data_IF_223455654053
#
_entry.id   IF_223455654053
#
_cell.length_a   1.000
_cell.length_b   1.000
_cell.length_c   1.000
_cell.angle_alpha   90.00
_cell.angle_beta   90.00
_cell.angle_gamma   90.00
#
_symmetry.space_group_name_H-M   'P 1'
#
loop_
_entity.id
_entity.type
_entity.pdbx_description
1 polymer ?
#
# COMPACT_ATOMS: atom_id res chain seq x y z
N UNK A 1 -21.69 55.50 -40.98
CA UNK A 1 -21.78 56.18 -39.83
C UNK A 1 -23.27 56.05 -38.93
N UNK A 2 -23.27 55.31 -38.08
CA UNK A 2 -24.25 55.81 -36.85
C UNK A 2 -23.21 55.42 -35.57
N UNK A 3 -23.05 56.13 -34.69
CA UNK A 3 -22.99 56.37 -33.71
C UNK A 3 -23.50 55.28 -32.63
N UNK A 4 -22.69 54.96 -31.50
CA UNK A 4 -23.85 54.09 -30.43
C UNK A 4 -24.26 54.95 -29.46
N UNK A 5 -25.52 54.75 -29.09
CA UNK A 5 -26.14 55.72 -27.59
C UNK A 5 -25.08 55.45 -26.59
N UNK A 6 -25.23 55.87 -25.60
CA UNK A 6 -24.78 55.88 -24.07
C UNK A 6 -26.21 55.12 -23.39
N UNK A 7 -26.05 54.14 -22.45
CA UNK A 7 -26.92 54.31 -21.62
C UNK A 7 -26.57 54.45 -20.26
N UNK A 8 -27.58 55.24 -19.52
CA UNK A 8 -27.42 56.31 -18.64
C UNK A 8 -27.31 55.01 -17.31
N UNK A 9 -26.17 55.46 -16.20
CA UNK A 9 -26.17 55.07 -15.04
C UNK A 9 -27.16 55.50 -14.31
N UNK A 10 -28.10 54.28 -13.77
CA UNK A 10 -29.38 54.59 -12.69
C UNK A 10 -28.14 53.70 -11.83
N UNK A 11 -28.65 55.44 -10.80
CA UNK A 11 -28.00 54.86 -9.09
C UNK A 11 -29.02 54.12 -8.38
N UNK A 12 -28.70 53.30 -7.89
CA UNK A 12 -29.92 52.40 -6.99
C UNK A 12 -29.51 52.66 -5.89
N UNK A 13 -29.94 53.81 -4.67
CA UNK A 13 -30.12 53.94 -3.42
C UNK A 13 -29.91 52.98 -2.88
N UNK A 14 -29.61 51.78 -2.58
CA UNK A 14 -30.50 50.84 -1.23
C UNK A 14 -30.54 51.46 0.01
N UNK A 15 -31.32 51.58 0.46
CA UNK A 15 -32.23 52.17 2.09
C UNK A 15 -30.67 51.36 2.87
N UNK A 16 -30.36 52.23 4.11
CA UNK A 16 -29.43 52.24 4.93
C UNK A 16 -29.97 51.43 6.26
N UNK A 17 -31.55 51.04 5.82
CA UNK A 17 -32.38 50.48 6.80
C UNK A 17 -32.67 49.35 7.02
N UNK A 18 -32.16 48.39 5.79
CA UNK A 18 -32.27 46.73 6.33
C UNK A 18 -30.89 46.24 6.67
N UNK A 19 -29.61 47.05 7.14
CA UNK A 19 -28.22 46.74 7.70
C UNK A 19 -28.40 46.39 9.08
N UNK A 20 -29.77 46.16 9.65
CA UNK A 20 -29.51 46.05 11.25
C UNK A 20 -30.39 44.70 11.43
N UNK A 21 -30.91 43.92 10.18
CA UNK A 21 -31.24 42.61 10.62
C UNK A 21 -30.41 41.62 10.35
N UNK A 22 -29.47 41.26 10.56
CA UNK A 22 -27.97 39.92 10.48
C UNK A 22 -28.79 39.81 11.56
N UNK A 23 -29.29 38.76 11.78
CA UNK A 23 -29.19 37.51 13.28
C UNK A 23 -27.34 36.82 13.53
N UNK A 24 -26.85 37.43 14.47
CA UNK A 24 -25.81 37.21 15.31
C UNK A 24 -26.00 35.54 15.58
N UNK A 25 -25.93 35.04 14.92
CA UNK A 25 -25.72 33.54 15.23
C UNK A 25 -24.51 33.21 15.63
N UNK A 26 -24.99 32.79 16.90
CA UNK A 26 -23.65 32.31 17.82
C UNK A 26 -22.33 31.70 17.69
N UNK A 27 -21.32 32.24 17.12
CA UNK A 27 -19.97 31.91 16.52
C UNK A 27 -19.23 30.53 17.19
N UNK A 28 -19.86 29.88 18.75
CA UNK A 28 -19.61 29.52 19.31
C UNK A 28 -19.23 27.72 19.23
N UNK A 29 -20.59 27.73 18.50
CA UNK A 29 -21.06 26.13 18.86
C UNK A 29 -20.30 25.47 17.22
N UNK A 30 -20.06 26.27 15.88
CA UNK A 30 -19.73 25.93 14.80
C UNK A 30 -18.41 26.02 14.87
N UNK A 31 -17.58 26.55 15.48
CA UNK A 31 -15.95 26.49 15.91
C UNK A 31 -15.60 25.36 16.68
N UNK A 32 -15.99 24.67 17.71
CA UNK A 32 -15.88 23.37 18.37
C UNK A 32 -16.50 22.33 17.03
N UNK A 33 -17.51 22.54 16.53
CA UNK A 33 -17.37 20.86 15.25
C UNK A 33 -16.31 21.07 14.23
N UNK A 34 -16.18 22.30 13.99
CA UNK A 34 -15.24 22.50 13.41
C UNK A 34 -13.34 21.82 14.13
N UNK A 35 -13.57 22.29 14.96
CA UNK A 35 -12.51 21.69 15.59
C UNK A 35 -12.48 20.08 16.00
N UNK A 36 -13.25 19.38 15.96
CA UNK A 36 -13.75 18.16 16.27
C UNK A 36 -13.26 16.94 15.04
N UNK A 37 -13.83 17.98 14.01
CA UNK A 37 -13.55 17.35 12.40
C UNK A 37 -12.15 17.12 12.08
N UNK A 38 -11.70 18.03 12.89
CA UNK A 38 -10.33 18.48 12.23
C UNK A 38 -9.32 17.51 13.43
N UNK A 39 -9.94 17.30 14.69
CA UNK A 39 -9.17 16.44 15.20
C UNK A 39 -9.09 15.00 14.48
N UNK A 40 -10.67 14.51 14.05
CA UNK A 40 -10.96 13.21 13.51
C UNK A 40 -10.39 13.12 12.12
N UNK A 41 -10.21 14.23 11.27
CA UNK A 41 -9.22 13.86 10.16
C UNK A 41 -7.90 13.86 10.68
N UNK A 42 -7.57 14.76 11.49
CA UNK A 42 -5.76 14.35 11.91
C UNK A 42 -5.17 12.68 12.58
N UNK A 43 -6.61 12.45 13.30
CA UNK A 43 -6.79 11.21 13.75
C UNK A 43 -6.94 10.24 12.07
N UNK A 44 -7.17 9.92 11.44
CA UNK A 44 -7.65 9.61 11.06
C UNK A 44 -6.43 9.62 9.75
N UNK A 45 -6.04 10.90 9.36
CA UNK A 45 -4.78 10.82 8.59
C UNK A 45 -3.09 10.43 9.46
N UNK A 46 -3.18 10.25 10.34
CA UNK A 46 -2.38 9.78 11.70
C UNK A 46 -1.72 8.22 11.81
N UNK A 47 -2.92 7.72 11.04
CA UNK A 47 -3.37 6.35 10.71
C UNK A 47 -2.58 5.67 9.50
N UNK A 48 -2.92 6.56 9.02
CA UNK A 48 -2.10 6.39 7.04
C UNK A 48 -1.09 6.50 6.60
N UNK A 49 -0.07 7.21 7.82
CA UNK A 49 1.53 7.73 7.56
C UNK A 49 2.72 6.68 7.95
N UNK A 50 2.42 5.29 7.66
CA UNK A 50 3.36 4.64 8.10
C UNK A 50 3.88 4.58 6.53
N UNK A 51 5.22 4.57 6.37
CA UNK A 51 5.45 4.65 5.42
C UNK A 51 5.80 3.32 4.95
N UNK A 52 5.63 2.59 3.99
CA UNK A 52 5.85 1.50 3.03
C UNK A 52 6.25 1.24 2.11
N UNK A 53 7.76 1.00 2.03
CA UNK A 53 7.93 0.48 1.03
C UNK A 53 7.60 -0.12 -0.02
N UNK A 54 7.34 -0.06 -1.23
CA UNK A 54 7.28 -0.67 -2.26
C UNK A 54 7.69 -1.53 -3.15
N UNK A 55 7.84 -2.38 -3.42
CA UNK A 55 8.72 -3.31 -4.68
C UNK A 55 8.20 -4.39 -5.53
N UNK A 56 7.92 -3.81 -7.04
CA UNK A 56 6.96 -4.54 -7.14
C UNK A 56 7.80 -5.82 -8.02
N UNK A 57 7.36 -6.91 -8.02
CA UNK A 57 8.37 -8.63 -7.62
C UNK A 57 7.67 -9.09 -9.68
N UNK A 58 6.85 -8.69 -10.39
CA UNK A 58 6.63 -9.46 -11.83
C UNK A 58 5.01 -8.53 -12.18
N UNK A 59 5.29 -7.88 -13.21
CA UNK A 59 4.47 -7.40 -14.34
C UNK A 59 3.97 -8.18 -15.73
N UNK A 60 2.97 -8.88 -15.60
CA UNK A 60 3.09 -9.68 -16.70
C UNK A 60 1.71 -9.17 -17.67
N UNK A 61 1.79 -9.14 -18.97
CA UNK A 61 0.55 -8.30 -19.63
C UNK A 61 -0.63 -10.05 -19.81
N UNK A 62 -1.64 -10.05 -19.40
CA UNK A 62 -2.27 -11.49 -19.71
C UNK A 62 -3.80 -11.49 -20.00
N UNK A 63 -4.36 -12.23 -20.86
CA UNK A 63 -4.94 -12.25 -21.69
C UNK A 63 -6.63 -13.37 -21.77
N UNK A 64 -7.37 -12.45 -21.83
CA UNK A 64 -9.06 -13.22 -21.54
C UNK A 64 -9.42 -13.13 -23.18
N UNK A 65 -9.17 -14.11 -23.76
CA UNK A 65 -10.02 -14.69 -24.55
C UNK A 65 -11.85 -14.79 -24.78
N UNK A 66 -11.92 -14.44 -25.72
CA UNK A 66 -13.76 -14.54 -25.76
C UNK A 66 -14.05 -14.46 -27.58
N UNK A 67 -15.15 -14.76 -27.47
CA UNK A 67 -15.94 -15.16 -28.87
C UNK A 67 -15.36 -14.65 -30.34
N UNK A 68 -15.16 -13.34 -29.91
CA UNK A 68 -14.57 -12.52 -30.91
C UNK A 68 -12.99 -11.66 -30.82
N UNK A 69 -12.54 -12.08 -30.03
CA UNK A 69 -11.00 -11.85 -29.90
C UNK A 69 -10.36 -12.02 -28.64
N UNK A 70 -9.19 -11.19 -28.16
CA UNK A 70 -8.65 -11.59 -26.97
C UNK A 70 -8.68 -9.95 -26.38
N UNK A 71 -9.06 -10.08 -24.67
CA UNK A 71 -8.97 -8.70 -24.00
C UNK A 71 -7.42 -9.08 -23.20
N UNK A 72 -6.97 -7.76 -23.54
CA UNK A 72 -5.83 -7.89 -22.86
C UNK A 72 -5.92 -7.24 -21.33
N UNK A 73 -4.94 -7.28 -19.91
CA UNK A 73 -5.30 -6.84 -19.04
C UNK A 73 -3.49 -7.07 -18.58
N UNK A 74 -2.79 -5.76 -17.47
CA UNK A 74 -1.81 -5.86 -16.34
C UNK A 74 -2.05 -6.58 -15.61
N UNK A 75 -1.18 -7.40 -15.39
CA UNK A 75 -1.44 -7.86 -13.79
C UNK A 75 -0.04 -7.49 -13.07
N UNK A 76 0.44 -6.88 -11.96
CA UNK A 76 1.14 -6.54 -10.99
C UNK A 76 1.43 -7.35 -10.05
N UNK A 77 2.31 -7.41 -9.72
CA UNK A 77 2.86 -8.49 -7.89
C UNK A 77 3.73 -7.88 -7.03
N UNK A 78 3.25 -7.01 -5.98
CA UNK A 78 4.13 -6.48 -5.10
C UNK A 78 4.10 -6.53 -4.24
N UNK A 79 5.19 -6.42 -3.27
CA UNK A 79 5.41 -6.57 -1.97
C UNK A 79 5.71 -5.20 -1.13
N UNK A 80 5.08 -4.91 -0.19
CA UNK A 80 5.28 -3.59 1.05
C UNK A 80 5.27 -4.41 2.08
N UNK A 81 6.84 -3.46 2.69
CA UNK A 81 7.28 -3.76 4.22
C UNK A 81 7.59 -2.03 4.90
N UNK A 82 7.84 -2.32 5.34
CA UNK A 82 8.35 -1.07 6.50
C UNK A 82 9.87 -1.14 7.57
N UNK A 83 10.28 -1.93 6.79
CA UNK A 83 11.54 -2.56 7.35
C UNK A 83 11.74 -2.66 8.77
N UNK A 84 10.57 -2.95 9.32
CA UNK A 84 10.41 -3.11 11.39
C UNK A 84 9.38 -4.08 11.70
N UNK A 85 9.33 -5.13 10.76
CA UNK A 85 9.22 -6.56 11.03
C UNK A 85 7.98 -6.48 10.43
N UNK A 86 7.06 -5.28 9.54
CA UNK A 86 6.01 -5.79 9.04
C UNK A 86 6.14 -5.48 6.92
N UNK A 87 5.63 -6.79 7.05
CA UNK A 87 5.64 -7.13 5.09
C UNK A 87 3.97 -7.32 4.85
N UNK A 88 3.95 -7.51 3.30
CA UNK A 88 2.59 -7.38 2.54
C UNK A 88 3.04 -8.38 1.09
N UNK A 89 2.00 -8.83 0.66
CA UNK A 89 1.77 -8.95 -0.93
C UNK A 89 -0.02 -9.24 -1.35
N UNK A 90 0.36 -8.46 -2.59
CA UNK A 90 -0.50 -8.26 -3.18
C UNK A 90 -0.35 -8.61 -4.60
N UNK A 91 -1.74 -8.99 -5.20
CA UNK A 91 -1.92 -8.81 -6.61
C UNK A 91 -2.88 -8.33 -7.33
N UNK A 92 -2.70 -7.39 -8.42
CA UNK A 92 -3.44 -6.44 -8.96
C UNK A 92 -3.96 -6.98 -10.19
N UNK A 93 -5.02 -6.75 -11.16
CA UNK A 93 -5.21 -6.45 -12.21
C UNK A 93 -5.93 -5.83 -13.34
N UNK A 94 -5.51 -4.26 -13.91
CA UNK A 94 -5.91 -3.20 -14.65
C UNK A 94 -6.07 -3.14 -16.06
N UNK A 95 -6.28 -2.14 -16.66
CA UNK A 95 -6.47 -2.40 -17.72
C UNK A 95 -5.18 -1.14 -18.11
N UNK A 96 -4.59 -1.25 -17.27
CA UNK A 96 -3.92 0.23 -17.23
C UNK A 96 -2.36 -0.71 -16.12
N UNK A 97 -0.89 -0.85 -16.32
CA UNK A 97 -0.01 -0.81 -15.46
C UNK A 97 0.24 -0.47 -14.08
N UNK A 98 -0.67 1.23 -14.08
CA UNK A 98 -0.47 2.42 -12.98
C UNK A 98 -1.62 1.67 -12.39
N UNK A 99 -2.82 1.36 -12.75
CA UNK A 99 -4.39 0.90 -11.86
C UNK A 99 -3.60 -0.61 -11.34
N UNK A 100 -2.99 -1.07 -12.04
CA UNK A 100 -2.88 -2.75 -11.33
C UNK A 100 -2.00 -2.80 -10.63
N UNK A 101 -1.01 -2.05 -10.23
CA UNK A 101 0.01 -1.78 -9.24
C UNK A 101 -0.89 -0.85 -8.14
N UNK A 102 -1.69 -0.29 -8.54
CA UNK A 102 -2.60 0.64 -7.02
C UNK A 102 -3.38 -0.48 -6.16
N UNK A 103 -4.21 -1.39 -7.25
CA UNK A 103 -4.99 -2.74 -6.72
C UNK A 103 -4.21 -3.10 -5.77
N UNK A 104 -2.88 -3.68 -6.35
CA UNK A 104 -1.64 -4.88 -5.99
C UNK A 104 -0.86 -4.36 -4.50
N UNK A 105 -1.11 -2.59 -4.41
CA UNK A 105 -0.34 -2.17 -2.88
C UNK A 105 -1.36 -1.88 -1.89
N UNK A 106 -2.93 -1.24 -2.55
CA UNK A 106 -4.05 -1.62 -1.59
C UNK A 106 -4.27 -3.15 -1.19
N UNK A 107 -4.10 -4.47 -1.92
CA UNK A 107 -4.26 -5.84 -1.47
C UNK A 107 -3.18 -5.76 -0.22
N UNK A 108 -1.93 -5.24 -0.76
CA UNK A 108 -0.71 -5.72 -0.08
C UNK A 108 -0.73 -5.11 1.11
N UNK A 109 -1.51 -3.96 1.69
CA UNK A 109 -1.72 -3.35 2.63
C UNK A 109 -2.97 -4.20 3.82
N UNK A 110 -3.43 -5.05 3.09
CA UNK A 110 -4.81 -5.91 3.68
C UNK A 110 -3.76 -6.88 4.13
N UNK A 111 -3.19 -7.07 3.85
CA UNK A 111 -2.64 -8.75 4.08
C UNK A 111 -0.89 -8.56 4.33
N UNK A 112 -1.07 -7.69 5.19
CA UNK A 112 0.05 -7.14 6.08
C UNK A 112 0.08 -8.07 7.12
N UNK A 113 1.42 -8.82 7.71
CA UNK A 113 1.95 -9.70 8.43
C UNK A 113 3.17 -9.08 9.19
N UNK A 114 3.16 -9.34 10.39
CA UNK A 114 4.12 -9.44 11.31
C UNK A 114 4.84 -10.51 11.49
N UNK A 115 6.49 -10.28 11.07
CA UNK A 115 7.52 -11.09 11.89
C UNK A 115 8.25 -10.92 12.40
N UNK A 116 8.46 -12.24 13.33
CA UNK A 116 9.15 -11.92 14.66
C UNK A 116 10.69 -12.32 14.26
N UNK A 117 11.15 -10.84 14.42
CA UNK A 117 12.32 -10.88 14.77
C UNK A 117 13.38 -11.22 15.76
N UNK A 118 14.41 -12.02 16.03
CA UNK A 118 15.73 -11.58 17.02
C UNK A 118 16.56 -11.58 16.58
N UNK A 119 17.36 -10.30 17.16
CA UNK A 119 18.74 -9.54 16.83
C UNK A 119 19.19 -9.58 15.54
N UNK A 120 18.12 -8.99 14.90
CA UNK A 120 17.73 -8.39 13.11
C UNK A 120 17.99 -10.37 12.26
N UNK A 121 17.41 -11.22 12.94
CA UNK A 121 17.73 -12.47 12.13
C UNK A 121 16.40 -13.05 12.89
N UNK A 122 15.89 -13.99 11.79
CA UNK A 122 14.92 -14.97 12.49
C UNK A 122 15.37 -16.02 13.62
N UNK A 123 14.52 -16.33 14.52
CA UNK A 123 14.21 -17.24 15.49
C UNK A 123 15.05 -18.67 15.49
N UNK A 124 14.30 -19.01 14.46
CA UNK A 124 14.99 -20.47 14.56
C UNK A 124 14.49 -21.08 12.69
N UNK A 125 14.66 -21.96 11.95
CA UNK A 125 14.71 -22.46 10.89
C UNK A 125 13.19 -22.57 10.31
N UNK A 126 12.70 -22.74 9.60
CA UNK A 126 11.32 -22.62 8.65
C UNK A 126 11.32 -23.15 7.47
N UNK A 127 10.16 -23.57 7.19
CA UNK A 127 10.01 -24.38 5.36
C UNK A 127 8.23 -24.23 5.38
N UNK A 128 8.31 -23.94 4.31
CA UNK A 128 6.81 -23.88 3.37
C UNK A 128 6.94 -23.78 2.44
N UNK A 129 5.26 -24.66 2.08
CA UNK A 129 4.89 -25.14 0.51
C UNK A 129 3.94 -23.96 0.15
N UNK A 130 3.76 -23.70 -0.69
CA UNK A 130 2.78 -22.90 -1.49
C UNK A 130 2.57 -23.01 -3.03
N UNK A 131 1.80 -23.94 -3.15
CA UNK A 131 1.97 -24.94 -4.76
C UNK A 131 2.59 -25.44 -4.88
N UNK A 132 3.11 -25.18 -6.06
CA UNK A 132 4.77 -26.19 -6.46
C UNK A 132 5.91 -25.54 -6.15
N UNK A 133 5.66 -24.49 -4.94
CA UNK A 133 6.82 -23.66 -4.25
C UNK A 133 7.00 -23.80 -2.88
N UNK A 134 8.47 -25.02 -2.75
CA UNK A 134 8.83 -24.64 -1.55
C UNK A 134 10.15 -24.08 -0.96
N UNK A 135 9.46 -23.49 -0.12
CA UNK A 135 11.15 -22.29 0.65
C UNK A 135 11.48 -23.20 1.91
N UNK A 136 12.65 -22.56 2.37
CA UNK A 136 13.56 -22.80 2.95
C UNK A 136 14.27 -21.96 3.85
N UNK A 137 13.96 -21.05 5.00
CA UNK A 137 14.52 -20.14 5.50
C UNK A 137 15.45 -20.18 6.79
N UNK A 138 17.08 -20.08 7.12
CA UNK A 138 17.44 -20.37 8.05
C UNK A 138 17.92 -19.04 9.31
N UNK A 139 17.95 -19.19 10.03
CA UNK A 139 19.05 -17.91 10.52
C UNK A 139 20.41 -18.21 10.09
N UNK A 140 21.19 -16.90 10.04
CA UNK A 140 22.61 -16.83 9.50
C UNK A 140 23.28 -15.91 10.97
N UNK A 141 24.30 -16.15 10.98
CA UNK A 141 25.67 -15.04 11.78
C UNK A 141 25.29 -13.70 11.71
N UNK A 142 25.41 -12.90 12.43
CA UNK A 142 25.66 -11.35 12.53
C UNK A 142 26.21 -11.64 11.45
N UNK A 143 26.00 -10.24 10.31
CA UNK A 143 26.91 -9.49 9.16
C UNK A 143 26.98 -10.72 8.01
N UNK A 144 26.28 -11.48 8.00
CA UNK A 144 26.01 -12.67 6.95
C UNK A 144 25.45 -11.78 5.44
N UNK A 145 24.42 -11.17 5.98
CA UNK A 145 23.46 -10.38 5.27
C UNK A 145 22.17 -11.17 4.71
N UNK A 146 21.49 -10.52 3.74
CA UNK A 146 20.06 -11.95 2.83
C UNK A 146 21.04 -12.44 1.86
N UNK A 147 21.08 -13.95 2.06
CA UNK A 147 21.53 -14.27 1.58
C UNK A 147 20.26 -15.57 0.72
N UNK A 148 19.68 -14.97 -0.10
CA UNK A 148 18.19 -15.69 -0.99
C UNK A 148 17.85 -15.40 -2.23
N UNK A 149 17.16 -16.23 -3.11
CA UNK A 149 16.73 -16.05 -4.12
C UNK A 149 15.77 -14.87 -4.47
N UNK A 150 15.47 -14.11 -5.55
CA UNK A 150 15.01 -13.18 -5.67
C UNK A 150 14.19 -12.51 -4.69
N UNK A 151 12.82 -13.47 -5.15
CA UNK A 151 11.55 -12.69 -4.45
C UNK A 151 11.38 -12.56 -2.70
N UNK A 152 12.13 -13.78 -2.26
CA UNK A 152 13.14 -13.97 -0.85
C UNK A 152 13.43 -12.99 -0.15
N UNK A 153 14.31 -12.83 -1.18
CA UNK A 153 15.56 -11.30 -0.70
C UNK A 153 14.49 -9.86 -0.42
N UNK A 154 13.39 -10.17 -1.33
CA UNK A 154 12.95 -8.64 -1.59
C UNK A 154 12.33 -8.57 -0.31
N UNK A 155 11.59 -9.63 0.24
CA UNK A 155 10.75 -9.79 1.16
C UNK A 155 11.16 -9.96 2.43
N UNK A 156 12.70 -10.43 2.45
CA UNK A 156 13.41 -9.88 3.67
C UNK A 156 13.90 -8.41 3.92
N UNK A 157 14.46 -7.98 3.30
CA UNK A 157 14.69 -6.99 3.32
C UNK A 157 14.13 -5.94 3.55
N UNK A 158 12.60 -6.04 3.11
CA UNK A 158 11.32 -5.11 2.98
C UNK A 158 10.47 -5.31 4.41
N UNK A 159 10.71 -6.67 5.54
CA UNK A 159 10.65 -7.22 6.38
C UNK A 159 11.39 -6.62 7.15
N UNK A 160 12.67 -5.78 6.91
CA UNK A 160 13.95 -5.85 8.07
C UNK A 160 14.64 -6.43 8.46
N UNK A 161 14.57 -8.06 7.58
CA UNK A 161 15.68 -9.17 8.06
C UNK A 161 16.98 -8.80 7.57
N UNK A 162 17.97 -8.32 8.52
CA UNK A 162 19.79 -8.32 8.20
C UNK A 162 19.98 -9.87 7.63
N UNK A 163 20.32 -10.68 8.73
CA UNK A 163 21.02 -11.81 8.34
C UNK A 163 20.09 -13.06 8.23
N UNK A 164 19.81 -13.80 6.64
CA UNK A 164 19.07 -14.80 7.09
C UNK A 164 19.88 -15.37 5.34
N UNK A 165 19.74 -16.93 5.43
CA UNK A 165 19.73 -17.51 4.68
C UNK A 165 18.35 -18.27 4.10
N UNK A 166 18.08 -17.97 2.65
CA UNK A 166 16.86 -18.44 2.16
C UNK A 166 17.26 -19.51 0.64
N UNK A 167 16.80 -20.87 0.83
CA UNK A 167 16.65 -21.55 -0.39
C UNK A 167 15.55 -21.69 -1.01
N UNK A 168 15.47 -21.87 -2.14
CA UNK A 168 14.07 -22.31 -3.19
C UNK A 168 14.78 -23.77 -3.05
N UNK A 169 13.73 -24.74 -2.43
CA UNK A 169 14.18 -26.19 -3.06
C UNK A 169 13.31 -27.10 -3.94
N UNK A 170 12.27 -25.73 -4.33
CA UNK A 170 11.53 -26.79 -5.60
C UNK A 170 12.28 -26.15 -7.22
N UNK A 171 11.90 -27.28 -8.16
CA UNK A 171 12.28 -26.39 -9.03
C UNK A 171 11.36 -25.38 -10.08
N UNK A 172 10.71 -24.94 -9.04
CA UNK A 172 9.78 -23.57 -9.69
C UNK A 172 10.55 -22.39 -9.72
N UNK A 173 10.53 -21.73 -11.03
CA UNK A 173 10.73 -20.21 -11.11
C UNK A 173 9.32 -19.36 -11.23
N UNK A 174 8.59 -19.51 -10.79
CA UNK A 174 7.53 -18.37 -10.86
C UNK A 174 7.75 -17.89 -9.29
N UNK A 175 8.03 -16.55 -9.38
CA UNK A 175 8.03 -16.14 -8.47
C UNK A 175 6.48 -15.42 -7.31
N UNK A 176 5.45 -15.33 -7.99
CA UNK A 176 4.28 -15.21 -6.77
C UNK A 176 4.54 -16.34 -6.38
N UNK A 177 4.34 -17.72 -6.57
CA UNK A 177 4.31 -18.99 -5.70
C UNK A 177 5.31 -18.70 -4.44
N UNK A 178 6.45 -18.52 -4.98
CA UNK A 178 7.68 -18.22 -3.76
C UNK A 178 7.12 -17.37 -3.40
N UNK A 179 6.77 -15.97 -3.31
CA UNK A 179 6.72 -14.81 -2.51
C UNK A 179 5.52 -15.21 -1.54
N UNK A 180 4.52 -15.71 -2.34
CA UNK A 180 3.92 -16.59 -0.85
C UNK A 180 4.35 -18.02 0.04
N UNK A 181 4.91 -18.24 -0.87
CA UNK A 181 5.31 -19.41 0.37
C UNK A 181 6.52 -18.45 1.11
N UNK A 182 7.66 -17.87 0.57
CA UNK A 182 7.65 -17.13 1.93
C UNK A 182 7.07 -16.22 3.05
N UNK A 183 6.12 -15.76 2.73
CA UNK A 183 5.53 -15.36 3.53
C UNK A 183 4.76 -16.31 4.52
N UNK A 184 4.40 -17.05 3.65
CA UNK A 184 3.61 -18.39 4.79
C UNK A 184 4.94 -18.97 5.62
N UNK A 185 6.25 -19.13 5.48
CA UNK A 185 7.20 -19.57 5.88
C UNK A 185 7.20 -18.12 7.22
N UNK A 186 7.30 -17.18 6.67
CA UNK A 186 7.36 -16.27 7.84
C UNK A 186 6.58 -16.19 9.07
N UNK A 187 5.07 -16.11 8.92
CA UNK A 187 3.84 -16.83 9.38
C UNK A 187 4.31 -17.56 10.26
N UNK A 188 4.49 -18.95 10.19
CA UNK A 188 5.20 -20.20 10.81
C UNK A 188 6.38 -19.47 12.03
N UNK A 189 7.17 -18.63 11.98
CA UNK A 189 7.80 -18.31 13.22
C UNK A 189 7.08 -17.66 14.57
N UNK A 190 7.48 -18.75 15.29
CA UNK A 190 7.78 -18.38 16.77
C UNK A 190 8.31 -17.95 17.36
N UNK A 191 7.63 -17.37 18.48
CA UNK A 191 9.08 -16.87 19.89
C UNK A 191 8.81 -18.04 20.31
N UNK A 192 10.02 -18.37 20.61
CA UNK A 192 10.42 -19.49 21.57
C UNK A 192 10.77 -18.83 22.87
N UNK A 193 10.07 -19.43 24.05
CA UNK A 193 10.55 -18.62 25.22
C UNK A 193 11.26 -19.02 26.00
#
# INVERSE_FOLDING_TARGET
MAEPKLIQKDEIKMNEAEKSAVLEVPAEPVLEEIKSEKEIIARVDSRQTEEYDQKVLDIARVTRVTKGGKRFTFRAAIIIGNRQGMVGFGMGKGLDVAQSVDKASKQAKKNLIRVVLKEGTIPHWVEAKVGAAVVLLKPSSRGSGVRAGGPMRVIAKLAGIEDVSGKIISKTNNKINIAKATIEALKKLKTKN
#
